data_IF_506746926556
#
_entry.id   IF_506746926556
#
_cell.length_a   1.000
_cell.length_b   1.000
_cell.length_c   1.000
_cell.angle_alpha   90.00
_cell.angle_beta   90.00
_cell.angle_gamma   90.00
#
_symmetry.space_group_name_H-M   'P 1'
#
loop_
_entity.id
_entity.type
_entity.pdbx_description
1 polymer ?
#
# COMPACT_ATOMS: atom_id res chain seq x y z
N UNK A 1 58.75 23.07 -17.56
CA UNK A 1 58.05 22.05 -17.88
C UNK A 1 56.26 22.91 -17.86
N UNK A 2 55.93 22.92 -18.77
CA UNK A 2 53.92 23.10 -19.02
C UNK A 2 53.42 21.88 -19.29
N UNK A 3 52.27 21.85 -18.23
CA UNK A 3 51.35 20.84 -18.20
C UNK A 3 49.76 22.26 -17.68
N UNK A 4 48.61 21.83 -18.24
CA UNK A 4 47.82 22.61 -18.29
C UNK A 4 46.15 23.12 -17.38
N UNK A 5 45.82 24.04 -18.05
CA UNK A 5 44.28 24.35 -17.57
C UNK A 5 43.79 23.15 -18.04
N UNK A 6 42.67 22.44 -17.77
CA UNK A 6 41.78 22.43 -18.03
C UNK A 6 41.16 20.93 -17.05
N UNK A 7 39.89 21.08 -16.51
CA UNK A 7 39.48 19.90 -15.62
C UNK A 7 38.09 20.45 -14.99
N UNK A 8 37.67 21.82 -16.13
CA UNK A 8 35.99 21.48 -16.91
C UNK A 8 35.20 20.50 -15.44
N UNK A 9 34.72 20.93 -14.57
CA UNK A 9 34.00 20.61 -13.68
C UNK A 9 32.21 20.63 -14.62
N UNK A 10 31.34 19.61 -15.11
CA UNK A 10 30.67 19.51 -15.71
C UNK A 10 29.25 19.79 -15.52
N UNK A 11 28.46 20.96 -15.75
CA UNK A 11 27.59 21.60 -15.18
C UNK A 11 26.13 20.31 -15.03
N UNK A 12 26.38 19.24 -15.01
CA UNK A 12 25.20 18.28 -14.67
C UNK A 12 25.33 17.28 -13.87
N UNK A 13 25.29 17.89 -12.62
CA UNK A 13 25.39 17.08 -11.67
C UNK A 13 23.32 17.09 -11.45
N UNK A 14 23.04 16.37 -12.42
CA UNK A 14 21.83 15.59 -12.75
C UNK A 14 21.71 14.90 -11.01
N UNK A 15 21.59 15.30 -10.24
CA UNK A 15 20.77 14.53 -9.28
C UNK A 15 20.60 13.57 -9.92
N UNK A 16 20.60 12.24 -9.35
CA UNK A 16 19.90 10.85 -10.11
C UNK A 16 18.57 11.72 -9.47
N UNK A 17 17.99 11.67 -10.28
CA UNK A 17 16.32 11.74 -9.83
C UNK A 17 15.71 10.31 -9.34
N UNK A 18 15.67 10.38 -7.71
CA UNK A 18 15.44 9.08 -6.83
C UNK A 18 14.04 8.54 -8.25
N UNK A 19 14.91 7.00 -8.14
CA UNK A 19 13.84 6.42 -8.76
C UNK A 19 13.21 5.71 -7.31
N UNK A 20 12.68 6.61 -7.05
CA UNK A 20 11.83 6.51 -5.57
C UNK A 20 10.99 5.41 -5.25
N UNK A 21 10.93 4.34 -5.64
CA UNK A 21 9.67 2.89 -5.19
C UNK A 21 10.64 1.72 -5.58
N UNK A 22 11.67 1.55 -6.31
CA UNK A 22 12.68 0.19 -6.46
C UNK A 22 13.98 0.57 -5.32
N UNK A 23 14.88 -0.53 -4.87
CA UNK A 23 15.58 -0.34 -4.09
C UNK A 23 17.03 -0.23 -5.00
N UNK A 24 17.71 0.46 -4.69
CA UNK A 24 19.25 1.03 -5.31
C UNK A 24 19.69 -0.53 -6.09
N UNK A 25 19.66 -2.09 -4.83
CA UNK A 25 20.02 -2.92 -5.25
C UNK A 25 19.19 -3.55 -6.66
N UNK A 26 17.95 -2.56 -6.83
CA UNK A 26 17.50 -3.68 -8.02
C UNK A 26 17.72 -2.92 -9.46
N UNK A 27 18.40 -1.58 -9.56
CA UNK A 27 18.41 -0.78 -10.57
C UNK A 27 19.36 -1.43 -11.52
N UNK A 28 20.57 -2.40 -11.17
CA UNK A 28 21.08 -2.99 -12.25
C UNK A 28 20.33 -4.40 -13.18
N UNK A 29 19.36 -4.09 -12.77
CA UNK A 29 18.45 -5.55 -13.77
C UNK A 29 17.32 -4.53 -14.43
N UNK A 30 17.22 -3.01 -14.31
CA UNK A 30 16.25 -2.42 -14.83
C UNK A 30 16.71 -2.29 -16.48
N UNK A 31 17.92 -2.25 -16.72
CA UNK A 31 18.47 -2.74 -18.28
C UNK A 31 18.62 -3.85 -18.93
N UNK A 32 18.02 -5.50 -18.19
CA UNK A 32 17.76 -6.48 -18.79
C UNK A 32 16.35 -6.34 -18.89
N UNK A 33 15.47 -5.92 -18.26
CA UNK A 33 14.24 -5.90 -18.31
C UNK A 33 13.71 -4.57 -19.90
N UNK A 34 14.31 -3.56 -19.77
CA UNK A 34 14.36 -3.08 -21.25
C UNK A 34 14.87 -3.57 -22.51
N UNK A 35 15.94 -4.39 -22.16
CA UNK A 35 16.32 -4.73 -23.67
C UNK A 35 15.60 -6.19 -24.37
N UNK A 36 15.17 -6.80 -22.60
CA UNK A 36 13.87 -7.88 -23.39
C UNK A 36 12.38 -7.32 -23.71
N UNK A 37 12.47 -6.05 -23.82
CA UNK A 37 11.32 -5.23 -23.93
C UNK A 37 10.19 -5.74 -23.22
N UNK A 38 10.41 -6.30 -21.71
CA UNK A 38 9.32 -6.43 -21.34
C UNK A 38 7.87 -5.40 -20.51
N UNK A 39 6.52 -5.95 -20.93
CA UNK A 39 5.80 -4.69 -21.04
C UNK A 39 5.16 -4.95 -19.53
N UNK A 40 4.08 -4.09 -19.15
CA UNK A 40 3.40 -3.57 -17.72
C UNK A 40 2.85 -5.42 -17.53
N UNK A 41 1.93 -5.78 -18.66
CA UNK A 41 0.94 -7.54 -18.24
C UNK A 41 2.25 -8.12 -18.20
N UNK A 42 3.13 -8.57 -18.99
CA UNK A 42 4.38 -10.00 -18.75
C UNK A 42 4.80 -9.64 -17.53
N UNK A 43 4.94 -7.88 -16.83
CA UNK A 43 5.92 -7.63 -15.63
C UNK A 43 4.64 -8.34 -14.67
N UNK A 44 3.50 -8.06 -14.72
CA UNK A 44 2.51 -8.77 -13.65
C UNK A 44 1.88 -9.89 -13.72
N UNK A 45 2.66 -10.77 -14.70
CA UNK A 45 2.33 -11.93 -14.37
C UNK A 45 4.02 -13.05 -14.24
N UNK A 46 4.91 -12.06 -13.97
CA UNK A 46 6.42 -12.26 -14.11
C UNK A 46 6.43 -13.83 -12.98
N UNK A 47 6.97 -15.05 -13.48
CA UNK A 47 8.14 -16.17 -12.57
C UNK A 47 8.97 -15.89 -12.19
N UNK A 48 9.06 -16.83 -11.27
CA UNK A 48 10.52 -17.15 -10.73
C UNK A 48 11.84 -17.31 -11.46
N UNK A 49 11.04 -18.41 -12.79
CA UNK A 49 11.93 -18.58 -13.90
C UNK A 49 12.49 -17.48 -14.60
N UNK A 50 11.36 -16.76 -15.18
CA UNK A 50 11.92 -15.38 -16.27
C UNK A 50 12.34 -14.89 -15.62
N UNK A 51 12.44 -13.95 -14.04
CA UNK A 51 13.18 -13.30 -12.95
C UNK A 51 14.73 -13.99 -13.68
N UNK A 52 15.06 -15.32 -13.61
CA UNK A 52 16.13 -15.81 -13.61
C UNK A 52 16.87 -15.86 -14.78
N UNK A 53 15.86 -15.94 -16.05
CA UNK A 53 16.63 -15.91 -17.85
C UNK A 53 16.87 -14.38 -17.45
N UNK A 54 15.83 -13.48 -17.18
CA UNK A 54 16.68 -11.61 -17.45
C UNK A 54 17.71 -11.12 -16.43
N UNK A 55 18.24 -12.45 -15.44
CA UNK A 55 19.72 -12.31 -14.36
C UNK A 55 19.55 -12.11 -13.26
N UNK A 56 17.99 -12.24 -12.87
CA UNK A 56 17.68 -12.02 -11.03
C UNK A 56 17.72 -13.66 -10.31
N UNK A 57 19.35 -14.02 -10.41
CA UNK A 57 18.98 -15.00 -10.30
C UNK A 57 19.31 -15.08 -8.26
N UNK A 58 19.50 -13.89 -7.85
CA UNK A 58 19.66 -13.50 -6.25
C UNK A 58 17.90 -14.18 -5.81
N UNK A 59 17.76 -15.37 -5.40
CA UNK A 59 16.37 -15.49 -4.23
C UNK A 59 15.77 -14.14 -3.89
N UNK A 60 16.63 -13.37 -2.61
CA UNK A 60 16.28 -12.18 -2.02
C UNK A 60 16.02 -11.03 -2.98
N UNK A 61 16.33 -11.31 -4.42
CA UNK A 61 16.02 -9.74 -5.00
C UNK A 61 14.80 -10.35 -6.00
N UNK A 62 14.76 -12.28 -6.31
CA UNK A 62 13.33 -12.18 -7.12
C UNK A 62 12.33 -12.13 -6.02
N UNK A 63 12.61 -12.50 -4.91
CA UNK A 63 11.46 -11.71 -4.30
C UNK A 63 11.27 -10.61 -3.52
N UNK A 64 11.89 -9.56 -3.66
CA UNK A 64 11.65 -8.16 -3.62
C UNK A 64 10.67 -8.09 -4.81
N UNK A 65 11.40 -8.36 -5.84
CA UNK A 65 10.45 -8.25 -6.94
C UNK A 65 8.56 -8.65 -7.55
N UNK A 66 8.88 -9.76 -6.76
CA UNK A 66 7.59 -10.76 -6.92
C UNK A 66 6.52 -9.90 -5.83
N UNK A 67 6.89 -9.56 -4.59
CA UNK A 67 6.33 -8.75 -3.64
C UNK A 67 6.28 -7.51 -4.32
N UNK A 68 7.05 -6.85 -4.87
CA UNK A 68 6.37 -5.50 -5.65
C UNK A 68 5.62 -5.63 -6.51
N UNK A 69 5.44 -6.75 -7.21
CA UNK A 69 4.09 -6.98 -8.34
C UNK A 69 3.27 -7.58 -7.71
N UNK A 70 2.96 -8.16 -6.46
CA UNK A 70 2.41 -8.92 -5.99
C UNK A 70 0.95 -7.23 -5.16
N UNK A 71 2.04 -6.90 -4.96
CA UNK A 71 1.58 -5.32 -4.38
C UNK A 71 0.58 -4.54 -5.44
N UNK A 72 1.71 -4.36 -6.56
CA UNK A 72 0.92 -3.96 -8.05
C UNK A 72 -0.34 -5.04 -8.38
N UNK A 73 -0.08 -5.77 -8.33
CA UNK A 73 -1.61 -7.26 -8.54
C UNK A 73 -2.68 -6.52 -7.58
N UNK A 74 -2.43 -6.63 -6.23
CA UNK A 74 -3.31 -6.04 -5.49
C UNK A 74 -4.15 -5.01 -5.15
N UNK A 75 -3.28 -4.08 -6.27
CA UNK A 75 -3.40 -2.52 -6.36
C UNK A 75 -4.28 -2.55 -7.91
N UNK A 76 -4.38 -3.36 -8.99
CA UNK A 76 -5.10 -3.67 -10.01
C UNK A 76 -6.02 -4.64 -9.86
N UNK A 77 -6.21 -5.50 -9.32
CA UNK A 77 -7.33 -6.14 -8.47
C UNK A 77 -8.33 -5.78 -7.74
N UNK A 78 -7.63 -5.02 -7.11
CA UNK A 78 -8.31 -4.33 -6.02
C UNK A 78 -9.58 -2.88 -6.57
N UNK A 79 -9.12 -2.23 -7.55
CA UNK A 79 -9.57 -2.19 -8.52
C UNK A 79 -11.17 -1.87 -8.82
N UNK A 80 -11.61 -3.42 -9.07
CA UNK A 80 -11.94 -4.34 -10.26
C UNK A 80 -13.62 -4.52 -8.39
N UNK A 81 -13.42 -4.75 -7.30
CA UNK A 81 -14.35 -4.92 -6.05
C UNK A 81 -14.55 -4.88 -5.18
N UNK A 82 -13.10 -3.98 -4.66
CA UNK A 82 -13.25 -2.83 -3.62
C UNK A 82 -12.03 -2.14 -3.00
N UNK A 83 -11.79 -0.88 -3.53
CA UNK A 83 -10.92 -0.03 -3.76
C UNK A 83 -10.98 0.62 -2.04
N UNK A 84 -9.65 1.64 -2.04
CA UNK A 84 -9.35 2.50 -0.65
C UNK A 84 -10.61 3.83 -1.33
N UNK A 85 -11.29 4.04 -2.40
CA UNK A 85 -11.96 5.07 -3.11
C UNK A 85 -13.47 4.64 -2.60
N UNK A 86 -13.75 3.24 -2.56
CA UNK A 86 -15.14 2.62 -2.38
C UNK A 86 -15.55 2.45 -0.83
N UNK A 87 -14.08 2.55 0.25
CA UNK A 87 -14.26 2.17 1.13
C UNK A 87 -13.91 3.70 2.37
N UNK A 88 -13.50 4.69 0.89
CA UNK A 88 -13.70 5.68 1.77
C UNK A 88 -14.99 6.92 1.64
N UNK A 89 -15.53 6.47 0.24
CA UNK A 89 -16.96 6.56 0.04
C UNK A 89 -18.21 6.46 1.02
N UNK A 90 -17.91 4.87 1.31
CA UNK A 90 -18.87 4.28 2.09
C UNK A 90 -18.59 4.66 3.57
N UNK A 91 -17.51 4.95 4.42
CA UNK A 91 -17.04 5.75 5.44
C UNK A 91 -17.91 7.45 5.49
N UNK A 92 -17.73 8.16 4.04
CA UNK A 92 -17.66 9.34 4.14
C UNK A 92 -19.48 9.33 3.79
N UNK A 93 -20.14 8.37 3.27
CA UNK A 93 -21.65 8.38 3.20
C UNK A 93 -22.09 8.18 4.66
N UNK A 94 -21.56 7.54 5.82
CA UNK A 94 -22.03 6.89 7.08
C UNK A 94 -21.80 8.01 7.78
N UNK A 95 -20.76 8.78 7.70
CA UNK A 95 -20.22 10.10 8.35
C UNK A 95 -21.79 10.77 8.42
N UNK A 96 -21.97 11.59 7.26
CA UNK A 96 -22.86 12.21 6.44
C UNK A 96 -23.86 12.03 6.90
N UNK A 97 -24.60 11.02 7.23
CA UNK A 97 -25.65 10.14 7.73
C UNK A 97 -25.84 10.62 9.24
N UNK A 98 -24.80 10.34 9.66
CA UNK A 98 -24.70 10.45 11.21
C UNK A 98 -24.44 12.44 11.37
N UNK A 99 -24.33 12.97 10.70
CA UNK A 99 -24.32 14.25 10.70
C UNK A 99 -25.62 15.10 10.69
N UNK A 100 -26.22 14.14 9.77
CA UNK A 100 -27.47 14.61 9.07
C UNK A 100 -28.49 14.73 10.37
N UNK A 101 -28.37 13.18 10.96
CA UNK A 101 -29.31 12.99 12.33
C UNK A 101 -28.84 13.84 13.72
N UNK A 102 -27.31 14.28 13.57
CA UNK A 102 -27.15 15.31 14.63
C UNK A 102 -27.72 16.37 14.63
N UNK A 103 -27.34 17.00 12.86
CA UNK A 103 -27.76 18.29 12.58
C UNK A 103 -29.34 18.48 12.63
N UNK A 104 -30.46 17.51 12.35
CA UNK A 104 -31.46 17.47 12.14
C UNK A 104 -31.76 17.69 13.79
N UNK A 105 -31.51 17.16 14.88
CA UNK A 105 -31.90 17.25 16.66
C UNK A 105 -31.42 18.85 16.54
N UNK A 106 -30.54 19.50 15.80
CA UNK A 106 -29.93 20.62 16.16
C UNK A 106 -31.07 21.83 15.97
N UNK A 107 -31.40 21.24 14.66
CA UNK A 107 -32.99 22.22 13.93
C UNK A 107 -34.24 22.11 14.94
N UNK A 108 -34.44 20.75 14.85
CA UNK A 108 -35.87 20.69 15.47
C UNK A 108 -36.03 21.09 16.93
N UNK A 109 -35.98 21.88 16.92
CA UNK A 109 -36.40 22.50 18.48
C UNK A 109 -37.68 22.14 19.27
N UNK A 110 -38.17 20.46 19.02
CA UNK A 110 -39.21 20.47 19.81
C UNK A 110 -38.90 19.11 20.70
N UNK A 111 -38.13 19.09 21.31
CA UNK A 111 -38.31 17.88 22.46
C UNK A 111 -39.39 17.74 23.37
N UNK A 112 -40.48 16.89 22.72
CA UNK A 112 -41.53 16.38 23.67
C UNK A 112 -41.34 15.40 24.41
N UNK A 113 -40.79 15.88 25.76
CA UNK A 113 -40.27 15.20 26.76
C UNK A 113 -40.81 14.25 27.33
N UNK A 114 -42.06 13.59 26.40
CA UNK A 114 -42.70 11.82 26.64
C UNK A 114 -41.85 10.78 25.91
N UNK A 115 -40.76 11.57 24.51
CA UNK A 115 -39.69 10.42 24.15
C UNK A 115 -38.69 10.25 24.87
N UNK A 116 -38.35 10.73 25.83
CA UNK A 116 -36.83 10.98 27.00
C UNK A 116 -36.75 9.08 27.30
N UNK A 117 -35.91 8.42 26.36
CA UNK A 117 -35.08 7.59 27.06
C UNK A 117 -34.37 6.70 26.09
N UNK A 118 -35.20 6.55 24.06
CA UNK A 118 -34.22 6.02 23.80
C UNK A 118 -32.98 6.64 22.77
N UNK A 119 -32.09 6.42 22.75
CA UNK A 119 -31.01 7.32 21.37
C UNK A 119 -32.27 6.19 20.05
N UNK A 120 -32.87 6.71 18.83
CA UNK A 120 -33.40 6.38 18.12
C UNK A 120 -32.69 5.17 17.53
N UNK A 121 -33.16 3.94 17.15
CA UNK A 121 -32.63 2.77 16.72
C UNK A 121 -31.84 3.21 15.73
N UNK A 122 -32.22 3.96 14.65
CA UNK A 122 -31.23 4.72 13.19
C UNK A 122 -30.30 5.79 13.90
N UNK A 123 -30.14 6.05 14.74
CA UNK A 123 -29.42 6.76 15.01
C UNK A 123 -27.97 5.72 15.34
N UNK A 124 -28.01 4.40 16.17
CA UNK A 124 -27.33 3.84 16.91
C UNK A 124 -27.06 2.57 15.26
N UNK A 125 -27.83 2.37 14.20
CA UNK A 125 -27.73 2.29 13.32
C UNK A 125 -26.46 2.70 12.57
N UNK A 126 -26.38 4.32 12.36
CA UNK A 126 -25.91 5.01 11.70
C UNK A 126 -23.97 4.90 12.46
N UNK A 127 -23.96 4.82 13.91
CA UNK A 127 -23.18 4.20 14.51
C UNK A 127 -22.21 3.44 14.10
N UNK A 128 -23.07 1.99 14.16
CA UNK A 128 -22.69 0.77 14.08
C UNK A 128 -22.03 0.81 12.44
N UNK A 129 -22.88 1.60 11.71
CA UNK A 129 -22.49 1.66 10.00
C UNK A 129 -21.12 2.39 10.01
N UNK A 130 -21.00 3.30 10.75
CA UNK A 130 -19.80 4.37 10.61
C UNK A 130 -18.81 3.38 11.14
N UNK A 131 -18.61 2.67 12.62
CA UNK A 131 -17.73 2.09 12.91
C UNK A 131 -17.04 1.18 11.74
N UNK A 132 -18.83 0.03 11.62
CA UNK A 132 -18.35 -1.13 10.35
C UNK A 132 -17.50 -0.31 8.91
N UNK A 133 -17.89 0.55 8.36
CA UNK A 133 -17.09 1.26 7.02
C UNK A 133 -15.25 1.03 8.14
N UNK A 134 -15.22 1.93 9.31
CA UNK A 134 -14.17 2.27 9.69
C UNK A 134 -13.06 1.19 9.86
N UNK A 135 -13.59 0.05 10.43
CA UNK A 135 -12.93 -1.56 10.69
C UNK A 135 -12.68 -1.64 8.74
N UNK A 136 -13.42 -2.08 8.54
CA UNK A 136 -13.36 -2.07 7.09
C UNK A 136 -11.97 -1.53 6.12
N UNK A 137 -12.46 -0.29 6.25
CA UNK A 137 -11.16 0.61 6.05
C UNK A 137 -9.98 0.41 6.78
N UNK A 138 -9.70 0.28 7.75
CA UNK A 138 -8.54 -0.14 8.92
C UNK A 138 -7.80 -1.50 7.79
N UNK A 139 -9.31 -2.40 8.02
CA UNK A 139 -8.40 -3.70 7.89
C UNK A 139 -8.29 -4.39 5.94
N UNK A 140 -8.38 -2.98 5.25
CA UNK A 140 -7.99 -2.75 4.20
C UNK A 140 -6.39 -2.24 4.35
N UNK A 141 -6.26 -0.98 5.42
CA UNK A 141 -4.59 -0.78 5.04
C UNK A 141 -3.73 -1.95 5.72
N UNK A 142 -4.55 -2.17 6.98
CA UNK A 142 -3.27 -3.41 7.63
C UNK A 142 -2.87 -4.53 7.00
N UNK A 143 -3.67 -4.53 5.95
CA UNK A 143 -2.63 -5.47 4.74
C UNK A 143 -1.40 -5.03 3.86
N UNK A 144 -1.72 -3.43 4.26
CA UNK A 144 -0.65 -3.22 2.97
C UNK A 144 0.61 -2.14 4.35
N UNK A 145 0.19 -2.18 4.98
CA UNK A 145 0.90 -0.83 6.22
C UNK A 145 1.95 -2.60 7.14
N UNK A 146 1.74 -3.39 6.93
CA UNK A 146 2.27 -4.77 7.52
C UNK A 146 3.09 -5.40 6.55
N UNK A 147 4.54 -5.52 5.86
CA UNK A 147 4.75 -6.20 5.24
C UNK A 147 5.07 -7.31 6.37
N UNK A 148 4.88 -8.78 5.46
CA UNK A 148 4.69 -10.30 6.43
C UNK A 148 6.06 -10.36 6.34
N UNK A 149 6.71 -9.65 6.92
CA UNK A 149 8.33 -9.65 7.14
C UNK A 149 8.22 -10.28 8.51
N UNK A 150 8.83 -11.29 9.00
CA UNK A 150 9.64 -11.74 10.49
C UNK A 150 8.91 -13.14 10.82
N UNK A 151 8.24 -14.33 10.39
CA UNK A 151 7.15 -15.06 10.55
C UNK A 151 8.23 -16.72 10.89
N UNK A 152 9.81 -16.52 10.27
CA UNK A 152 11.19 -17.46 10.65
C UNK A 152 10.87 -17.82 12.06
N UNK A 153 10.19 -18.08 12.20
CA UNK A 153 10.66 -19.08 13.88
C UNK A 153 11.44 -20.35 13.98
N UNK A 154 12.25 -20.58 12.87
CA UNK A 154 13.27 -21.57 12.92
C UNK A 154 14.56 -21.98 14.05
N UNK A 155 13.78 -23.09 14.87
CA UNK A 155 14.96 -23.56 15.99
C UNK A 155 16.37 -23.47 15.80
N UNK A 156 16.61 -22.74 17.13
CA UNK A 156 18.03 -22.34 17.51
C UNK A 156 17.94 -23.92 19.24
N UNK A 157 17.94 -24.48 18.30
CA UNK A 157 18.38 -25.75 19.43
C UNK A 157 19.99 -25.89 19.34
N UNK A 158 20.51 -25.12 19.66
CA UNK A 158 21.96 -25.09 20.44
C UNK A 158 22.26 -25.12 21.72
N UNK A 159 21.87 -26.16 22.47
CA UNK A 159 22.91 -26.34 23.99
C UNK A 159 23.57 -27.39 23.76
N UNK A 160 24.47 -27.01 23.83
CA UNK A 160 25.94 -27.94 23.69
C UNK A 160 27.22 -27.13 24.66
N UNK A 161 27.84 -27.59 25.49
CA UNK A 161 29.43 -27.32 26.06
C UNK A 161 29.45 -25.95 25.95
N UNK A 162 29.59 -25.76 27.50
CA UNK A 162 31.00 -26.28 28.63
C UNK A 162 30.34 -26.48 29.59
#
# INVERSE_FOLDING_TARGET
MVLPEDSYFPSHALLPVPHAGLDDCLQQYIKNFEREKINGEQLLHITHQELEELGVTRIGHQELILEAVDLLCALNYGLETENLRTLSHKLNASAKNLQNFITGRRRGGHYDGRASRRLPNDFLTSVVDLIGAAKNLLAWLDRWVLPRGGGGGGVLGLEAED
#
